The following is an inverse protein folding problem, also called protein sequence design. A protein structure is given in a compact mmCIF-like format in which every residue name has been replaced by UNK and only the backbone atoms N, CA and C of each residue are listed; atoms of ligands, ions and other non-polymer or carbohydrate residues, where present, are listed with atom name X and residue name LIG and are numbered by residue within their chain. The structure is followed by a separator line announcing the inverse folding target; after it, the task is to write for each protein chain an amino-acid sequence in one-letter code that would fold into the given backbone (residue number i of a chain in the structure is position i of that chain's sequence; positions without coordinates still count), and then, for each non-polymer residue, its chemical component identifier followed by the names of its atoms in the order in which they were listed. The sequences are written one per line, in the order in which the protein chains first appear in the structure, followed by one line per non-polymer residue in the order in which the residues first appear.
data_IF_331320152228
#
_entry.id   IF_331320152228
#
_cell.length_a   1.000
_cell.length_b   1.000
_cell.length_c   1.000
_cell.angle_alpha   90.00
_cell.angle_beta   90.00
_cell.angle_gamma   90.00
#
_symmetry.space_group_name_H-M   'P 1'
#
loop_
_entity.id
_entity.type
_entity.pdbx_description
1 polymer ?
#
# COMPACT_ATOMS: atom_id res chain seq x y z
N UNK A 1 13.57 -4.07 34.51
CA UNK A 1 13.14 -4.13 33.27
C UNK A 1 13.62 -2.99 33.14
N UNK A 2 14.69 -3.26 31.35
CA UNK A 2 15.05 -1.91 30.68
C UNK A 2 14.35 -1.43 29.84
N UNK A 3 13.86 -0.55 30.49
CA UNK A 3 12.80 0.65 29.05
C UNK A 3 14.20 0.48 28.30
N UNK A 4 13.85 -0.21 26.91
CA UNK A 4 14.41 -0.13 25.58
C UNK A 4 13.71 1.14 24.81
N UNK A 5 13.98 2.28 24.60
CA UNK A 5 13.39 3.52 23.97
C UNK A 5 14.29 2.83 22.03
N UNK A 6 12.59 3.01 21.55
CA UNK A 6 12.85 2.83 19.96
C UNK A 6 12.91 3.80 19.40
N UNK A 7 13.44 4.13 18.77
CA UNK A 7 13.25 6.03 18.40
C UNK A 7 13.35 5.84 16.04
N UNK A 8 12.32 6.16 15.82
CA UNK A 8 12.19 6.13 14.36
C UNK A 8 12.61 7.44 13.43
N UNK A 9 13.06 7.32 12.72
CA UNK A 9 12.83 8.15 11.28
C UNK A 9 12.43 8.30 10.52
N UNK A 10 11.90 9.49 10.26
CA UNK A 10 10.90 9.55 8.71
C UNK A 10 12.07 10.24 7.72
N UNK A 11 11.95 9.77 6.83
CA UNK A 11 12.49 10.18 5.64
C UNK A 11 12.26 11.79 5.18
N UNK A 12 13.32 12.87 5.70
CA UNK A 12 13.60 14.00 5.12
C UNK A 12 13.17 15.28 6.45
N UNK A 13 12.90 14.75 8.03
CA UNK A 13 12.53 15.31 8.21
C UNK A 13 13.89 14.80 9.62
N UNK A 14 14.94 16.00 10.40
CA UNK A 14 16.18 15.64 11.54
C UNK A 14 15.31 15.60 12.67
N UNK A 15 14.23 15.49 13.20
CA UNK A 15 13.55 15.70 14.48
C UNK A 15 12.74 14.29 14.46
N UNK A 16 13.54 13.62 15.73
CA UNK A 16 13.19 12.23 16.52
C UNK A 16 11.81 12.68 16.80
N UNK A 17 10.79 11.81 16.29
CA UNK A 17 9.19 11.75 17.61
C UNK A 17 9.43 10.95 18.12
N UNK A 18 8.95 10.75 19.52
CA UNK A 18 8.72 10.03 20.27
C UNK A 18 7.16 9.64 19.73
N UNK A 19 7.60 7.98 19.08
CA UNK A 19 6.44 7.29 18.35
C UNK A 19 6.06 6.68 19.72
N UNK A 20 5.06 6.28 20.20
CA UNK A 20 4.91 5.46 21.47
C UNK A 20 4.07 4.18 20.94
N UNK A 21 4.91 3.21 20.83
CA UNK A 21 4.29 1.82 20.21
C UNK A 21 3.62 0.74 21.32
N UNK A 22 2.57 0.41 20.97
CA UNK A 22 1.91 -0.48 21.79
C UNK A 22 2.55 -2.05 21.82
N UNK A 23 3.36 -2.84 22.65
CA UNK A 23 4.00 -3.52 22.08
C UNK A 23 3.18 -4.70 22.16
N UNK A 24 2.84 -6.08 21.31
CA UNK A 24 1.82 -7.10 21.49
C UNK A 24 2.35 -8.47 22.77
N UNK A 25 3.89 -7.93 23.11
CA UNK A 25 4.55 -9.10 24.30
C UNK A 25 5.76 -7.81 24.82
N UNK A 26 6.35 -7.98 25.66
CA UNK A 26 7.59 -7.65 26.43
C UNK A 26 8.58 -7.48 25.57
N UNK A 27 8.74 -8.33 24.70
CA UNK A 27 10.10 -7.90 23.56
C UNK A 27 9.64 -7.64 22.17
N UNK A 28 8.21 -7.46 21.78
CA UNK A 28 8.10 -6.82 20.14
C UNK A 28 7.45 -5.66 20.53
N UNK A 29 7.92 -5.41 19.26
CA UNK A 29 7.68 -4.10 18.56
C UNK A 29 7.12 -3.71 17.44
N UNK A 30 5.99 -3.25 17.05
CA UNK A 30 5.61 -3.15 15.80
C UNK A 30 5.97 -1.81 14.97
N UNK A 31 6.75 -1.92 14.11
CA UNK A 31 7.20 -0.43 13.29
C UNK A 31 6.50 -0.49 12.20
N UNK A 32 6.18 0.90 11.86
CA UNK A 32 6.36 1.51 10.55
C UNK A 32 7.17 2.07 10.03
N UNK A 33 8.12 1.79 8.99
CA UNK A 33 9.33 2.41 8.38
C UNK A 33 9.56 1.68 7.19
N UNK A 34 10.93 2.75 6.49
CA UNK A 34 11.10 2.03 5.43
C UNK A 34 12.11 1.04 5.58
N UNK A 35 11.86 0.11 4.87
CA UNK A 35 12.69 -1.58 5.07
C UNK A 35 14.21 -1.64 4.32
N UNK A 36 14.48 -0.88 4.00
CA UNK A 36 15.82 -0.56 3.89
C UNK A 36 16.90 0.12 4.55
N UNK A 37 16.22 1.14 5.16
CA UNK A 37 17.46 1.38 5.78
C UNK A 37 17.23 0.72 7.24
N UNK A 38 16.73 0.28 7.77
CA UNK A 38 17.16 -0.91 9.17
C UNK A 38 17.93 -1.86 9.25
N UNK A 39 17.87 -2.63 7.87
CA UNK A 39 18.62 -3.98 8.00
C UNK A 39 20.22 -3.87 7.90
N UNK A 40 20.79 -2.55 7.74
CA UNK A 40 22.17 -2.32 7.58
C UNK A 40 22.79 -1.82 8.81
N UNK A 41 21.67 -1.87 9.86
CA UNK A 41 22.44 -1.04 11.44
C UNK A 41 21.85 -1.89 12.60
N UNK A 42 20.91 -2.74 12.49
CA UNK A 42 19.90 -3.07 13.68
C UNK A 42 20.27 -4.44 14.36
N UNK A 43 20.48 -4.28 15.41
CA UNK A 43 21.11 -5.55 16.43
C UNK A 43 20.15 -5.77 16.60
N UNK A 44 18.80 -5.80 16.57
CA UNK A 44 17.39 -6.73 16.60
C UNK A 44 16.78 -7.64 15.23
N UNK A 45 16.25 -8.66 15.05
CA UNK A 45 15.73 -9.31 14.47
C UNK A 45 14.50 -8.63 13.41
N UNK A 46 14.33 -8.58 12.40
CA UNK A 46 13.31 -7.71 11.76
C UNK A 46 12.06 -9.00 11.21
N UNK A 47 11.12 -8.99 11.63
CA UNK A 47 9.73 -9.66 10.76
C UNK A 47 8.85 -8.90 10.05
N UNK A 48 8.35 -8.85 8.63
CA UNK A 48 7.28 -8.34 8.70
C UNK A 48 6.17 -9.36 8.77
N UNK A 49 4.69 -8.38 8.72
CA UNK A 49 3.51 -8.87 8.42
C UNK A 49 2.43 -8.12 7.71
N UNK A 50 1.70 -8.38 7.49
CA UNK A 50 0.93 -8.26 6.53
C UNK A 50 -0.69 -7.24 7.06
N UNK A 51 -1.15 -6.54 6.46
CA UNK A 51 -2.21 -5.38 7.29
C UNK A 51 -3.25 -6.75 8.20
N UNK A 52 -3.19 -5.81 9.57
CA UNK A 52 -4.45 -6.59 9.97
C UNK A 52 -5.57 -6.79 9.21
N UNK A 53 -6.58 -7.77 9.35
CA UNK A 53 -7.89 -7.65 8.60
C UNK A 53 -8.57 -6.35 9.44
N UNK A 54 -9.79 -5.85 8.62
CA UNK A 54 -10.46 -5.48 9.27
C UNK A 54 -11.61 -5.16 10.46
N UNK A 55 -12.12 -6.73 10.03
CA UNK A 55 -12.55 -7.50 11.13
C UNK A 55 -12.83 -8.89 11.21
N UNK A 56 -13.67 -9.27 12.04
CA UNK A 56 -13.28 -10.93 11.94
C UNK A 56 -13.74 -12.24 11.24
N UNK A 57 -14.76 -10.83 9.75
CA UNK A 57 -15.72 -11.68 9.00
C UNK A 57 -14.90 -11.38 7.61
N UNK A 58 -13.55 -10.97 7.73
CA UNK A 58 -12.88 -10.96 6.35
C UNK A 58 -11.67 -12.35 6.39
N UNK A 59 -12.27 -12.36 5.22
CA UNK A 59 -11.52 -14.29 5.15
C UNK A 59 -9.55 -14.08 5.00
N UNK A 60 -9.26 -12.82 4.72
CA UNK A 60 -7.36 -12.82 3.91
C UNK A 60 -7.32 -11.83 4.80
N UNK A 61 -5.83 -11.68 4.68
CA UNK A 61 -5.13 -10.36 5.20
C UNK A 61 -5.02 -9.60 3.61
N UNK A 62 -5.77 -8.93 2.89
CA UNK A 62 -5.74 -8.11 1.79
C UNK A 62 -4.67 -6.69 2.56
N UNK A 63 -3.90 -6.61 1.67
CA UNK A 63 -2.70 -5.69 1.86
C UNK A 63 -2.72 -5.10 0.21
N UNK A 64 -2.90 -3.84 0.71
CA UNK A 64 -2.95 -2.44 -0.41
C UNK A 64 -1.19 -2.12 -0.72
N UNK A 65 -1.00 -1.86 -2.18
CA UNK A 65 0.12 -1.75 -2.64
C UNK A 65 0.04 -0.65 -2.24
N UNK A 66 1.53 -0.16 -1.86
CA UNK A 66 1.48 1.48 -1.20
C UNK A 66 2.09 2.27 -2.33
N UNK A 67 2.93 1.63 -3.09
CA UNK A 67 3.62 2.41 -4.02
C UNK A 67 3.53 1.76 -6.26
N UNK A 68 3.08 2.71 -6.57
CA UNK A 68 2.98 2.04 -7.83
C UNK A 68 3.38 2.65 -8.57
N UNK A 69 4.18 2.06 -9.74
CA UNK A 69 4.73 2.41 -11.17
C UNK A 69 3.83 2.83 -12.22
N UNK A 70 3.15 3.91 -12.44
CA UNK A 70 2.30 3.59 -13.50
C UNK A 70 2.73 3.97 -15.35
N UNK A 71 2.21 3.44 -16.49
CA UNK A 71 2.52 3.30 -17.62
C UNK A 71 1.47 4.14 -17.84
N UNK A 72 1.87 4.74 -19.11
CA UNK A 72 0.61 5.65 -19.64
C UNK A 72 0.39 5.79 -20.96
N UNK A 73 -0.46 5.75 -21.63
CA UNK A 73 -0.31 5.75 -23.53
C UNK A 73 -0.64 7.38 -23.75
N UNK A 74 0.24 8.28 -24.05
CA UNK A 74 -0.79 9.62 -24.40
C UNK A 74 -2.00 9.80 -25.16
N UNK A 75 -2.63 10.90 -24.70
CA UNK A 75 -4.16 11.12 -25.38
C UNK A 75 -3.57 11.34 -27.03
N UNK A 76 -2.71 11.86 -27.56
CA UNK A 76 -2.29 12.31 -28.60
C UNK A 76 -1.21 11.02 -29.46
N UNK A 77 -1.39 9.70 -28.62
CA UNK A 77 -0.55 8.39 -29.48
C UNK A 77 -1.42 8.63 -30.79
N UNK A 78 -0.55 7.97 -31.55
CA UNK A 78 -1.32 8.46 -32.79
C UNK A 78 -1.44 6.71 -33.33
N UNK A 79 -1.82 5.52 -32.51
CA UNK A 79 -2.29 4.07 -32.52
C UNK A 79 -2.44 4.09 -30.73
N UNK A 80 -3.29 4.24 -30.08
CA UNK A 80 -3.43 3.83 -29.01
C UNK A 80 -4.15 2.45 -28.60
N UNK A 81 -4.54 1.57 -30.25
CA UNK A 81 -4.66 0.51 -30.04
C UNK A 81 -3.76 -0.51 -29.79
N UNK A 82 -2.91 0.02 -31.01
CA UNK A 82 -1.50 -0.77 -30.50
C UNK A 82 -0.36 -0.74 -29.35
N UNK A 83 -0.75 0.38 -29.06
CA UNK A 83 0.46 0.47 -27.65
C UNK A 83 -0.44 0.12 -26.59
N UNK A 84 -1.64 -0.24 -26.42
CA UNK A 84 -2.58 -1.18 -25.39
C UNK A 84 -1.99 -2.65 -25.69
N UNK A 85 -2.54 -3.04 -27.13
CA UNK A 85 -1.72 -4.53 -27.56
C UNK A 85 0.00 -4.81 -26.86
N UNK A 86 0.49 -3.85 -26.98
CA UNK A 86 1.57 -4.20 -26.52
C UNK A 86 2.33 -4.07 -25.40
N UNK A 87 1.35 -3.06 -24.43
CA UNK A 87 1.03 -3.01 -22.92
C UNK A 87 0.31 -4.49 -22.40
N UNK A 88 -0.14 -4.89 -22.85
CA UNK A 88 -1.03 -6.19 -22.61
C UNK A 88 -0.05 -7.27 -22.60
N UNK A 89 0.70 -7.15 -23.77
CA UNK A 89 1.30 -8.32 -23.87
C UNK A 89 2.79 -8.38 -23.07
N UNK A 90 3.39 -7.13 -23.18
CA UNK A 90 4.40 -6.97 -21.97
C UNK A 90 4.26 -7.13 -20.36
N UNK A 91 2.88 -6.97 -20.29
CA UNK A 91 2.57 -7.24 -18.61
C UNK A 91 2.33 -8.79 -18.61
N UNK A 92 1.72 -9.38 -19.91
CA UNK A 92 1.23 -10.76 -19.36
C UNK A 92 3.05 -11.68 -19.53
N UNK A 93 3.96 -10.92 -20.28
CA UNK A 93 5.32 -11.49 -20.21
C UNK A 93 6.11 -11.25 -18.50
N UNK A 94 5.99 -9.89 -18.25
CA UNK A 94 6.30 -9.50 -16.91
C UNK A 94 5.84 -10.47 -15.69
N UNK A 95 4.93 -11.03 -15.75
CA UNK A 95 3.93 -11.76 -15.06
C UNK A 95 4.57 -12.82 -15.24
N UNK A 96 4.59 -13.77 -15.69
CA UNK A 96 5.20 -15.19 -16.26
C UNK A 96 7.23 -15.19 -15.77
N UNK A 97 7.53 -14.09 -16.59
CA UNK A 97 9.01 -14.14 -16.45
C UNK A 97 9.49 -13.65 -15.29
N UNK A 98 9.39 -11.85 -14.58
CA UNK A 98 9.89 -11.20 -13.90
C UNK A 98 9.49 -11.46 -13.02
N UNK A 99 8.11 -11.77 -12.65
CA UNK A 99 7.70 -11.56 -10.89
C UNK A 99 7.69 -13.09 -10.16
N UNK A 100 8.11 -13.98 -11.11
CA UNK A 100 8.31 -15.40 -9.95
C UNK A 100 9.87 -15.36 -9.94
N UNK A 101 10.60 -14.81 -10.57
CA UNK A 101 12.16 -14.32 -10.36
C UNK A 101 12.17 -13.04 -9.17
N UNK A 102 11.49 -12.22 -9.19
CA UNK A 102 11.71 -11.22 -8.55
C UNK A 102 10.79 -12.06 -6.77
N UNK A 103 9.75 -12.68 -7.08
CA UNK A 103 9.55 -13.09 -5.42
C UNK A 103 10.01 -14.41 -4.81
N UNK A 104 10.32 -14.72 -5.62
CA UNK A 104 11.24 -16.23 -5.27
C UNK A 104 12.62 -16.31 -4.74
N UNK A 105 13.71 -15.64 -6.09
CA UNK A 105 14.82 -15.51 -5.94
C UNK A 105 15.36 -14.20 -5.01
N UNK A 106 14.46 -13.41 -5.47
CA UNK A 106 14.90 -12.30 -4.47
C UNK A 106 14.57 -11.98 -3.35
N UNK A 107 12.73 -11.50 -3.09
CA UNK A 107 12.28 -11.43 -1.92
C UNK A 107 12.59 -12.42 -0.48
N UNK A 108 12.17 -13.87 -0.89
CA UNK A 108 12.31 -15.14 -0.25
C UNK A 108 13.71 -15.83 0.05
N UNK A 109 14.68 -15.34 -1.05
CA UNK A 109 15.81 -15.62 -1.16
C UNK A 109 17.20 -14.99 -0.18
N UNK A 110 17.08 -13.77 -0.40
CA UNK A 110 17.34 -12.50 -0.69
C UNK A 110 17.19 -11.74 0.81
N UNK A 111 16.11 -11.34 1.08
CA UNK A 111 15.46 -10.93 1.93
C UNK A 111 14.84 -11.33 3.13
N UNK A 112 14.29 -12.36 3.19
CA UNK A 112 13.69 -13.50 4.00
C UNK A 112 14.51 -13.73 4.86
N UNK A 113 14.63 -13.65 6.34
CA UNK A 113 15.56 -13.79 7.12
C UNK A 113 15.68 -15.52 7.37
N UNK A 114 14.28 -15.90 7.64
CA UNK A 114 13.40 -17.17 7.74
C UNK A 114 12.96 -17.75 7.04
N UNK A 115 11.89 -18.93 7.18
CA UNK A 115 10.90 -19.33 6.48
C UNK A 115 9.73 -18.93 6.80
N UNK A 116 9.52 -18.19 8.20
CA UNK A 116 7.97 -17.73 8.59
C UNK A 116 7.92 -15.82 7.75
N UNK A 117 8.99 -15.42 7.69
CA UNK A 117 9.24 -14.59 6.80
C UNK A 117 8.87 -14.29 4.82
N UNK A 118 9.41 -15.74 4.45
CA UNK A 118 9.19 -16.26 3.28
C UNK A 118 7.88 -16.68 3.56
N UNK A 119 6.86 -17.09 4.04
CA UNK A 119 5.75 -17.33 3.84
C UNK A 119 4.61 -16.05 4.20
N UNK A 120 5.16 -15.08 5.24
CA UNK A 120 4.76 -13.80 4.74
C UNK A 120 4.40 -12.86 3.61
N UNK A 121 5.72 -13.46 2.63
CA UNK A 121 5.71 -12.71 1.08
C UNK A 121 4.56 -13.62 0.93
N UNK A 122 4.44 -14.51 0.40
CA UNK A 122 3.55 -15.49 0.06
C UNK A 122 2.17 -15.28 0.11
N UNK A 123 1.65 -14.68 1.56
CA UNK A 123 0.52 -14.21 1.83
C UNK A 123 0.12 -12.73 1.51
N UNK A 124 1.56 -11.77 1.50
CA UNK A 124 1.07 -10.50 0.67
C UNK A 124 1.11 -10.83 -0.33
N UNK A 125 1.75 -11.79 -1.66
CA UNK A 125 1.38 -11.56 -2.79
C UNK A 125 0.12 -11.98 -3.25
N UNK A 126 -0.38 -13.29 -2.59
CA UNK A 126 -1.78 -13.97 -2.65
C UNK A 126 -2.79 -12.63 -2.56
N UNK A 127 -2.71 -11.89 -1.65
CA UNK A 127 -3.62 -11.05 -0.90
C UNK A 127 -3.44 -9.42 -1.09
N UNK A 128 -2.45 -9.14 -2.45
CA UNK A 128 -1.83 -7.47 -2.89
C UNK A 128 -3.18 -7.31 -3.48
N UNK A 129 -3.78 -6.19 -3.12
CA UNK A 129 -5.07 -5.48 -3.77
C UNK A 129 -4.63 -4.05 -4.16
N UNK A 130 -4.92 -3.70 -5.25
CA UNK A 130 -4.90 -2.21 -5.60
C UNK A 130 -6.11 -1.44 -4.85
N UNK A 131 -5.97 -0.60 -4.27
CA UNK A 131 -7.08 0.03 -3.29
C UNK A 131 -7.44 1.09 -4.46
N UNK A 132 -9.35 0.83 -4.69
CA UNK A 132 -9.70 2.16 -5.47
C UNK A 132 -9.79 3.21 -5.07
N UNK A 133 -9.79 3.74 -3.59
CA UNK A 133 -9.91 5.36 -3.58
C UNK A 133 -7.96 5.62 -4.12
N UNK A 134 -7.22 4.92 -4.06
CA UNK A 134 -5.56 5.55 -4.65
C UNK A 134 -5.81 5.49 -6.12
N UNK A 135 -6.58 4.77 -6.80
CA UNK A 135 -6.73 4.84 -7.88
C UNK A 135 -7.10 5.96 -8.58
N UNK A 136 -8.75 5.76 -8.41
CA UNK A 136 -9.86 7.41 -8.94
C UNK A 136 -9.50 8.41 -7.62
N UNK A 137 -8.50 8.76 -6.97
CA UNK A 137 -8.35 9.74 -6.11
C UNK A 137 -9.13 11.00 -6.37
N UNK A 138 -8.50 11.52 -7.48
CA UNK A 138 -8.58 12.34 -8.50
C UNK A 138 -10.22 12.95 -8.44
N UNK A 139 -11.01 11.86 -8.50
CA UNK A 139 -11.80 11.97 -9.05
C UNK A 139 -12.98 11.82 -7.50
N UNK A 140 -12.34 11.78 -6.56
CA UNK A 140 -13.18 11.73 -5.15
C UNK A 140 -12.91 12.90 -4.64
N UNK A 141 -13.75 13.29 -3.58
CA UNK A 141 -14.08 14.28 -2.91
C UNK A 141 -13.22 14.21 -1.50
N UNK A 142 -13.34 13.13 -0.97
CA UNK A 142 -12.77 12.60 0.14
C UNK A 142 -11.86 11.38 -0.26
N UNK A 143 -10.75 11.87 -0.86
CA UNK A 143 -9.60 11.05 -0.71
C UNK A 143 -7.96 10.86 0.02
N UNK A 144 -7.16 10.73 -0.32
CA UNK A 144 -5.65 10.76 0.25
C UNK A 144 -5.17 11.90 0.12
N UNK A 145 -5.31 13.54 -0.15
CA UNK A 145 -5.08 14.49 -0.06
C UNK A 145 -5.88 14.76 1.10
N UNK A 146 -6.97 15.24 0.95
CA UNK A 146 -8.20 15.51 2.41
C UNK A 146 -7.42 14.64 3.60
N UNK A 147 -7.16 13.55 4.06
CA UNK A 147 -6.37 12.95 4.77
C UNK A 147 -4.89 13.90 5.09
N UNK A 148 -4.10 14.54 4.13
CA UNK A 148 -2.79 15.38 4.47
C UNK A 148 -3.55 16.44 5.47
N UNK A 149 -4.63 17.35 5.46
CA UNK A 149 -5.15 18.05 6.30
C UNK A 149 -5.56 17.88 7.43
N UNK A 150 -5.57 16.46 8.25
CA UNK A 150 -5.02 16.02 9.63
C UNK A 150 -3.60 17.11 10.27
N UNK A 151 -2.88 17.30 9.82
CA UNK A 151 -1.96 18.05 10.40
C UNK A 151 -2.31 19.34 10.26
N UNK A 152 -3.46 19.75 10.05
CA UNK A 152 -3.73 21.70 10.05
C UNK A 152 -4.42 21.50 11.21
N UNK A 153 -4.41 21.94 12.41
CA UNK A 153 -5.29 22.35 12.95
C UNK A 153 -6.63 22.72 13.27
N UNK A 154 -6.94 23.55 12.00
CA UNK A 154 -8.11 24.32 11.69
C UNK A 154 -9.23 22.90 10.99
N UNK A 155 -8.83 22.11 10.84
CA UNK A 155 -9.23 21.17 9.58
C UNK A 155 -9.69 20.00 10.78
N UNK A 156 -10.93 20.02 11.46
CA UNK A 156 -12.18 18.68 11.79
C UNK A 156 -12.08 17.68 10.45
N UNK A 157 -11.45 16.36 11.00
CA UNK A 157 -11.91 15.50 10.14
C UNK A 157 -13.44 14.89 10.11
N UNK A 158 -14.31 14.63 11.61
CA UNK A 158 -15.21 14.05 11.38
C UNK A 158 -16.42 15.42 11.04
N UNK A 159 -16.39 16.68 11.02
CA UNK A 159 -17.03 17.61 10.29
C UNK A 159 -16.58 18.03 8.53
N UNK A 160 -15.50 17.43 8.70
CA UNK A 160 -14.87 18.25 7.03
C UNK A 160 -15.68 16.61 5.99
N UNK A 161 -15.11 15.36 6.59
CA UNK A 161 -15.49 14.21 6.03
C UNK A 161 -17.14 14.43 5.66
N UNK A 162 -18.01 15.01 6.75
CA UNK A 162 -19.47 15.12 6.40
C UNK A 162 -20.01 15.72 5.42
N UNK A 163 -19.58 16.98 5.52
CA UNK A 163 -19.70 17.59 4.54
C UNK A 163 -19.01 17.43 2.84
N UNK A 164 -18.07 16.79 2.43
CA UNK A 164 -17.53 15.78 1.70
C UNK A 164 -18.71 14.58 1.07
N UNK A 165 -19.03 13.91 2.22
CA UNK A 165 -19.88 12.36 2.32
C UNK A 165 -20.97 12.41 1.08
N UNK A 166 -22.17 13.12 0.83
CA UNK A 166 -22.80 13.06 0.14
C UNK A 166 -22.19 13.24 -1.32
N UNK A 167 -21.23 14.27 -1.49
CA UNK A 167 -20.51 14.24 -3.02
C UNK A 167 -19.44 13.58 -3.24
N UNK A 168 -18.79 12.57 -2.88
CA UNK A 168 -17.98 11.36 -2.66
C UNK A 168 -19.08 10.14 -2.88
N UNK A 169 -20.26 9.58 -2.55
CA UNK A 169 -21.05 8.92 -2.11
C UNK A 169 -21.48 9.04 -4.13
N UNK A 170 -22.03 10.25 -4.33
CA UNK A 170 -22.43 10.15 -5.65
C UNK A 170 -21.42 10.16 -6.66
N UNK A 171 -19.88 10.75 -6.80
CA UNK A 171 -19.10 10.49 -7.56
C UNK A 171 -18.46 8.40 -7.39
N UNK A 172 -18.78 8.24 -5.94
CA UNK A 172 -18.68 6.86 -5.91
C UNK A 172 -19.50 5.90 -6.78
N UNK A 173 -20.76 6.39 -7.22
CA UNK A 173 -21.85 5.62 -7.91
C UNK A 173 -21.85 5.82 -9.39
N UNK A 174 -21.14 6.95 -9.68
CA UNK A 174 -21.16 7.13 -11.22
C UNK A 174 -19.53 6.25 -11.33
N UNK A 175 -18.36 5.89 -10.85
CA UNK A 175 -17.44 5.05 -10.85
C UNK A 175 -17.34 3.92 -10.93
N UNK A 176 -18.48 3.38 -10.10
CA UNK A 176 -18.75 2.05 -10.13
C UNK A 176 -19.78 1.42 -11.30
N UNK A 177 -20.75 2.21 -11.83
CA UNK A 177 -21.59 2.23 -12.71
C UNK A 177 -20.81 1.80 -14.42
N UNK A 178 -19.77 3.37 -14.02
CA UNK A 178 -18.43 2.91 -15.35
C UNK A 178 -17.79 1.37 -15.04
N UNK A 179 -17.10 1.00 -13.95
CA UNK A 179 -16.77 0.20 -14.14
C UNK A 179 -17.25 -1.35 -14.50
N UNK A 180 -18.84 -1.39 -13.47
CA UNK A 180 -19.88 -2.27 -14.44
C UNK A 180 -20.04 -2.46 -15.59
N UNK A 181 -20.25 -1.33 -16.26
CA UNK A 181 -20.47 -1.48 -17.63
C UNK A 181 -19.15 -2.19 -18.48
N UNK A 182 -18.10 -1.42 -18.26
CA UNK A 182 -16.45 -1.69 -18.47
C UNK A 182 -16.35 -3.77 -18.73
N UNK A 183 -17.15 -4.03 -17.28
CA UNK A 183 -17.07 -5.80 -17.53
C UNK A 183 -17.56 -6.19 -18.23
N UNK A 184 -18.80 -5.80 -18.85
CA UNK A 184 -19.70 -7.06 -19.43
C UNK A 184 -19.43 -6.40 -20.60
N UNK A 185 -18.69 -5.91 -21.66
CA UNK A 185 -18.10 -5.60 -23.05
C UNK A 185 -17.15 -6.66 -23.05
#
# INVERSE_FOLDING_TARGET
MKNQKIVFTAPGRAELRDCEVRLPSDNEVLVRTEYSTILENSTFTLGMIPFPKYDENQDDYYTAAQRFAHIYIPATAEDSGRSGAVLEAWASECYRSVMPTYFETNLKTRYATDSDMAEMFDLLRANLCVEFGTVFYSQLGLNCDTFKNLSNSSWNFASETEKLRTSTEAQLEVLTAALNSWQND
#
